data_IF_815381676517
#
_entry.id   IF_815381676517
#
_cell.length_a   1.000
_cell.length_b   1.000
_cell.length_c   1.000
_cell.angle_alpha   90.00
_cell.angle_beta   90.00
_cell.angle_gamma   90.00
#
_symmetry.space_group_name_H-M   'P 1'
#
loop_
_entity.id
_entity.type
_entity.pdbx_description
1 polymer ?
#
# COMPACT_ATOMS: atom_id res chain seq x y z
N UNK A 1 10.87 29.99 -16.56
CA UNK A 1 9.93 29.11 -16.06
C UNK A 1 9.62 28.49 -17.45
N UNK A 2 10.21 27.50 -17.57
CA UNK A 2 9.52 26.08 -18.76
C UNK A 2 8.18 25.11 -18.16
N UNK A 3 6.88 25.57 -19.42
CA UNK A 3 6.01 24.52 -18.66
C UNK A 3 6.30 23.05 -18.75
N UNK A 4 6.09 22.27 -17.76
CA UNK A 4 5.93 20.83 -17.51
C UNK A 4 4.84 20.17 -18.32
N UNK A 5 4.66 20.67 -19.49
CA UNK A 5 3.24 20.01 -19.92
C UNK A 5 3.59 19.49 -20.98
N UNK A 6 5.40 18.79 -21.85
CA UNK A 6 4.86 18.09 -22.59
C UNK A 6 5.51 16.84 -22.72
N UNK A 7 6.14 16.36 -21.48
CA UNK A 7 6.58 15.08 -20.68
C UNK A 7 5.48 13.97 -20.99
N UNK A 8 5.52 12.86 -21.54
CA UNK A 8 4.84 11.65 -21.53
C UNK A 8 4.88 11.19 -20.23
N UNK A 9 2.84 10.87 -19.51
CA UNK A 9 3.00 10.17 -18.70
C UNK A 9 3.73 9.50 -18.10
N UNK A 10 4.62 8.71 -19.30
CA UNK A 10 5.48 7.61 -18.61
C UNK A 10 6.51 7.53 -18.00
N UNK A 11 7.22 8.77 -18.23
CA UNK A 11 8.26 9.72 -18.39
C UNK A 11 8.42 10.45 -17.01
N UNK A 12 7.47 10.76 -16.55
CA UNK A 12 7.02 11.05 -15.36
C UNK A 12 6.81 10.10 -14.17
N UNK A 13 5.75 8.98 -14.53
CA UNK A 13 5.77 8.27 -13.52
C UNK A 13 7.09 7.31 -13.44
N UNK A 14 8.02 7.25 -14.11
CA UNK A 14 9.05 6.67 -14.06
C UNK A 14 10.01 7.32 -13.09
N UNK A 15 10.08 8.71 -13.32
CA UNK A 15 11.14 9.67 -12.27
C UNK A 15 10.54 9.82 -11.57
N UNK A 16 9.26 9.66 -10.85
CA UNK A 16 8.90 9.42 -9.44
C UNK A 16 8.94 8.27 -8.49
N UNK A 17 8.68 7.47 -9.78
CA UNK A 17 9.41 6.47 -8.90
C UNK A 17 10.90 6.14 -8.72
N UNK A 18 11.46 5.87 -9.68
CA UNK A 18 13.10 6.10 -9.46
C UNK A 18 13.24 7.37 -8.14
N UNK A 19 12.93 8.35 -7.92
CA UNK A 19 12.95 8.95 -6.70
C UNK A 19 12.32 8.85 -5.76
N UNK A 20 11.49 8.07 -5.28
CA UNK A 20 10.84 7.14 -3.99
C UNK A 20 11.91 6.14 -3.55
N UNK A 21 11.92 5.41 -4.77
CA UNK A 21 12.71 4.62 -4.55
C UNK A 21 13.90 4.54 -3.82
N UNK A 22 14.84 6.05 -4.46
CA UNK A 22 15.97 6.47 -3.94
C UNK A 22 15.77 7.28 -2.51
N UNK A 23 15.32 8.16 -2.57
CA UNK A 23 15.10 8.71 -1.34
C UNK A 23 14.63 7.39 -0.01
N UNK A 24 14.15 6.19 -0.41
CA UNK A 24 13.62 5.53 0.74
C UNK A 24 15.11 4.32 0.50
N UNK A 25 15.59 4.10 -0.26
CA UNK A 25 16.98 3.68 -0.03
C UNK A 25 18.09 4.29 0.34
N UNK A 26 17.97 5.41 0.73
CA UNK A 26 18.92 6.13 0.92
C UNK A 26 18.61 6.67 2.55
N UNK A 27 17.52 6.88 2.74
CA UNK A 27 16.88 6.70 4.08
C UNK A 27 17.26 5.61 4.92
N UNK A 28 17.08 4.38 4.15
CA UNK A 28 17.04 3.33 4.88
C UNK A 28 19.01 2.73 4.92
N UNK A 29 19.56 3.28 4.13
CA UNK A 29 21.08 3.10 4.22
C UNK A 29 21.55 4.09 5.63
N UNK A 30 21.00 5.83 5.69
CA UNK A 30 21.57 6.12 6.70
C UNK A 30 21.39 5.47 7.82
N UNK A 31 19.88 4.85 8.07
CA UNK A 31 19.15 4.34 9.40
C UNK A 31 20.22 2.65 9.35
N UNK A 32 20.53 2.15 8.81
CA UNK A 32 21.12 0.86 8.65
C UNK A 32 22.75 1.21 9.15
N UNK A 33 23.26 2.65 8.60
CA UNK A 33 24.88 2.24 8.50
C UNK A 33 25.57 3.62 9.87
N UNK A 34 24.40 4.72 9.88
CA UNK A 34 25.04 5.52 10.67
C UNK A 34 24.33 5.09 11.49
N UNK A 35 25.25 5.40 13.17
CA UNK A 35 24.54 5.51 14.45
C UNK A 35 24.13 4.08 14.86
N UNK A 36 23.93 2.80 14.08
CA UNK A 36 23.42 2.07 14.64
C UNK A 36 23.48 1.57 15.79
N UNK A 37 25.09 1.63 16.43
CA UNK A 37 25.16 0.95 17.50
C UNK A 37 24.89 2.23 18.88
N UNK A 38 23.68 2.40 18.64
CA UNK A 38 23.78 3.96 19.81
C UNK A 38 22.31 2.97 20.43
N UNK A 39 22.74 2.69 22.03
CA UNK A 39 21.82 2.12 22.29
C UNK A 39 20.74 3.23 23.07
N UNK A 40 19.91 2.14 23.67
CA UNK A 40 18.52 3.04 23.47
C UNK A 40 18.15 3.42 24.90
N UNK A 41 17.68 4.57 25.38
CA UNK A 41 17.72 5.00 26.46
C UNK A 41 17.18 4.18 27.75
N UNK A 42 16.17 3.68 27.13
CA UNK A 42 15.08 2.42 27.78
C UNK A 42 15.54 1.12 28.10
N UNK A 43 16.69 0.87 27.11
CA UNK A 43 16.78 -0.90 26.73
C UNK A 43 18.13 -1.01 26.24
N UNK A 44 19.72 -0.59 27.20
CA UNK A 44 20.71 -0.68 26.39
C UNK A 44 21.13 -2.07 25.57
N UNK A 45 20.01 -3.13 25.84
CA UNK A 45 20.34 -4.52 24.49
C UNK A 45 19.93 -3.86 23.44
N UNK A 46 19.40 -2.96 23.52
CA UNK A 46 18.39 -2.57 22.12
C UNK A 46 19.39 -1.39 21.13
N UNK A 47 19.35 -1.36 20.24
CA UNK A 47 20.29 -0.12 19.03
C UNK A 47 18.55 0.74 18.63
N UNK A 48 18.79 1.79 19.28
CA UNK A 48 18.27 3.19 18.57
C UNK A 48 18.86 3.94 17.74
N UNK A 49 18.95 3.49 16.07
CA UNK A 49 19.96 4.27 15.08
C UNK A 49 19.52 6.01 15.45
N UNK A 50 20.24 6.35 14.86
CA UNK A 50 20.09 8.05 14.82
C UNK A 50 19.38 8.40 13.96
N UNK A 51 18.69 7.82 12.70
CA UNK A 51 17.88 8.11 11.63
C UNK A 51 16.58 7.18 12.06
N UNK A 52 16.07 6.82 13.16
CA UNK A 52 14.85 5.81 12.95
C UNK A 52 13.85 6.92 13.05
N UNK A 53 14.01 7.75 13.58
CA UNK A 53 12.64 8.76 13.56
C UNK A 53 12.43 9.19 11.97
N UNK A 54 13.67 9.54 11.14
CA UNK A 54 13.66 9.82 9.40
C UNK A 54 13.06 8.79 9.30
N UNK A 55 13.08 7.39 9.33
CA UNK A 55 12.80 6.22 8.56
C UNK A 55 10.67 6.34 8.95
N UNK A 56 10.59 6.25 10.91
CA UNK A 56 9.51 6.67 10.72
C UNK A 56 8.47 7.68 9.87
N UNK A 57 9.16 8.60 10.36
CA UNK A 57 8.89 10.01 9.46
C UNK A 57 8.18 9.89 7.85
N UNK A 58 9.27 9.19 7.22
CA UNK A 58 8.99 9.09 6.07
C UNK A 58 8.38 7.55 5.54
N UNK A 59 7.85 6.87 6.50
CA UNK A 59 6.91 5.91 6.67
C UNK A 59 5.43 6.46 6.45
N UNK A 60 5.62 7.60 7.42
CA UNK A 60 4.26 8.20 8.01
C UNK A 60 3.55 9.11 6.81
N UNK A 61 4.34 9.79 6.40
CA UNK A 61 4.38 10.80 4.97
C UNK A 61 3.94 10.27 3.93
N UNK A 62 4.88 9.01 3.63
CA UNK A 62 4.47 8.04 2.07
C UNK A 62 2.89 7.20 2.42
N UNK A 63 2.67 7.08 3.63
CA UNK A 63 1.64 6.41 3.79
C UNK A 63 0.54 7.42 3.75
N UNK A 64 -0.08 8.39 3.92
CA UNK A 64 -0.90 9.79 4.44
C UNK A 64 -0.88 10.42 3.05
N UNK A 65 0.20 10.67 2.18
CA UNK A 65 0.27 11.14 0.69
C UNK A 65 -0.10 9.84 -0.31
N UNK A 66 0.30 8.36 -0.19
CA UNK A 66 -0.65 7.10 -0.65
C UNK A 66 -1.86 7.55 -0.83
N UNK A 67 -3.03 7.55 0.53
CA UNK A 67 -4.03 7.95 0.78
C UNK A 67 -4.71 9.00 0.49
N UNK A 68 -4.06 10.26 0.51
CA UNK A 68 -4.75 11.27 -0.29
C UNK A 68 -4.83 11.15 -1.41
N UNK A 69 -3.70 10.69 -2.33
CA UNK A 69 -3.54 10.22 -3.90
C UNK A 69 -4.55 9.28 -3.91
N UNK A 70 -4.85 8.35 -3.35
CA UNK A 70 -5.78 7.12 -3.72
C UNK A 70 -7.30 7.77 -4.00
N UNK A 71 -7.73 8.78 -2.87
CA UNK A 71 -8.94 9.40 -2.75
C UNK A 71 -8.93 10.50 -3.78
N UNK A 72 -8.13 11.53 -3.98
CA UNK A 72 -8.07 11.99 -5.09
C UNK A 72 -8.16 11.84 -6.42
N UNK A 73 -7.63 10.63 -6.80
CA UNK A 73 -7.43 10.04 -7.74
C UNK A 73 -8.96 9.76 -8.06
N UNK A 74 -9.95 9.02 -7.31
CA UNK A 74 -11.01 8.13 -7.33
C UNK A 74 -11.86 8.95 -7.64
N UNK A 75 -11.79 10.90 -7.53
CA UNK A 75 -12.84 11.57 -7.08
C UNK A 75 -12.57 12.34 -8.31
N UNK A 76 -11.17 12.51 -8.88
CA UNK A 76 -11.04 13.15 -10.32
C UNK A 76 -11.48 12.45 -11.29
N UNK A 77 -11.09 11.06 -11.41
CA UNK A 77 -11.97 9.88 -12.04
C UNK A 77 -13.58 9.95 -12.26
N UNK A 78 -14.40 9.99 -10.88
CA UNK A 78 -15.48 10.02 -11.06
C UNK A 78 -15.90 11.74 -11.64
N UNK A 79 -15.27 12.77 -11.24
CA UNK A 79 -15.82 14.31 -12.05
C UNK A 79 -15.45 13.91 -13.58
N UNK A 80 -14.72 13.61 -13.89
CA UNK A 80 -14.60 13.51 -15.51
C UNK A 80 -15.15 12.60 -16.35
N UNK A 81 -15.83 11.33 -15.69
CA UNK A 81 -16.59 10.17 -16.06
C UNK A 81 -17.48 10.83 -17.28
N UNK A 82 -18.81 11.80 -16.80
CA UNK A 82 -19.45 12.26 -18.02
C UNK A 82 -19.35 12.51 -19.39
N UNK A 83 -17.51 12.77 -19.44
CA UNK A 83 -17.61 13.15 -20.34
C UNK A 83 -16.93 11.87 -21.57
N UNK A 84 -17.11 10.88 -20.93
CA UNK A 84 -15.85 10.01 -21.39
C UNK A 84 -17.42 8.74 -21.10
N UNK A 85 -17.82 8.66 -20.70
CA UNK A 85 -19.30 7.52 -20.97
C UNK A 85 -19.79 7.32 -22.29
N UNK A 86 -19.94 8.29 -23.23
CA UNK A 86 -20.35 7.47 -24.54
C UNK A 86 -19.75 6.86 -25.43
N UNK A 87 -18.67 6.85 -24.99
CA UNK A 87 -17.11 6.07 -25.78
C UNK A 87 -17.24 4.36 -25.24
N UNK A 88 -17.67 3.64 -24.20
CA UNK A 88 -17.00 2.83 -23.90
C UNK A 88 -17.50 1.79 -23.13
N UNK A 89 -19.34 1.83 -22.79
CA UNK A 89 -20.09 1.13 -22.69
C UNK A 89 -20.25 0.00 -21.22
N UNK A 90 -18.85 0.44 -20.40
CA UNK A 90 -18.97 -0.28 -19.46
C UNK A 90 -19.05 0.89 -18.41
N UNK A 91 -19.60 0.47 -17.25
CA UNK A 91 -19.65 0.96 -15.97
C UNK A 91 -18.67 0.65 -15.31
N UNK A 92 -17.71 1.64 -15.63
CA UNK A 92 -16.24 1.83 -14.48
C UNK A 92 -16.74 2.50 -13.32
N UNK A 93 -17.87 2.99 -13.16
CA UNK A 93 -18.45 3.99 -12.21
C UNK A 93 -18.38 2.87 -10.70
N UNK A 94 -19.68 1.51 -11.73
CA UNK A 94 -19.26 0.39 -10.56
C UNK A 94 -18.44 -0.11 -10.00
N UNK A 95 -17.61 -0.27 -11.06
CA UNK A 95 -16.26 -1.26 -10.61
C UNK A 95 -15.12 -0.72 -9.61
N UNK A 96 -15.37 0.63 -9.66
CA UNK A 96 -14.57 1.50 -8.49
C UNK A 96 -14.72 1.42 -7.38
N UNK A 97 -16.42 1.44 -7.34
CA UNK A 97 -17.18 1.69 -6.47
C UNK A 97 -17.54 0.53 -5.72
N UNK A 98 -17.62 -0.78 -6.07
CA UNK A 98 -17.18 -2.52 -5.67
C UNK A 98 -16.42 -2.52 -5.25
N UNK A 99 -14.86 -2.02 -5.67
CA UNK A 99 -13.41 -1.90 -5.18
C UNK A 99 -12.93 -1.27 -3.86
N UNK A 100 -13.54 -0.02 -3.79
CA UNK A 100 -13.78 0.33 -2.65
C UNK A 100 -14.49 -0.14 -1.33
N UNK A 101 -15.57 -0.15 -1.91
CA UNK A 101 -16.62 -1.25 -1.09
C UNK A 101 -15.62 -2.73 -0.31
N UNK A 102 -15.43 -3.20 -1.29
CA UNK A 102 -14.56 -4.79 -0.63
C UNK A 102 -13.13 -4.10 -0.23
N UNK A 103 -12.43 -2.85 -0.17
CA UNK A 103 -11.56 -2.42 0.61
C UNK A 103 -11.89 -2.08 2.00
N UNK A 104 -12.61 -1.41 2.55
CA UNK A 104 -13.47 -0.93 3.61
C UNK A 104 -13.78 -1.86 3.79
N UNK A 105 -14.52 -2.94 3.29
CA UNK A 105 -15.23 -4.08 4.23
C UNK A 105 -14.84 -4.78 4.45
N UNK A 106 -13.37 -5.32 3.73
CA UNK A 106 -12.08 -6.18 4.64
C UNK A 106 -11.59 -5.77 5.51
N UNK A 107 -11.15 -4.01 5.73
CA UNK A 107 -10.24 -3.51 6.64
C UNK A 107 -11.17 -3.92 7.87
N UNK A 108 -12.46 -3.12 7.62
CA UNK A 108 -13.36 -3.53 8.83
C UNK A 108 -14.00 -4.51 9.43
N UNK A 109 -13.93 -5.67 8.47
CA UNK A 109 -14.15 -7.19 9.15
C UNK A 109 -12.86 -7.61 10.00
N UNK A 110 -11.30 -7.42 9.42
CA UNK A 110 -10.13 -7.86 9.96
C UNK A 110 -10.24 -6.64 11.18
N UNK A 111 -10.34 -5.65 11.37
CA UNK A 111 -10.76 -4.69 12.38
C UNK A 111 -10.97 -5.28 13.60
N UNK A 112 -12.84 -5.95 13.34
CA UNK A 112 -13.51 -6.43 14.13
C UNK A 112 -12.99 -7.82 14.84
N UNK A 113 -12.16 -8.26 13.80
CA UNK A 113 -11.52 -9.69 14.75
C UNK A 113 -9.94 -9.29 15.48
N UNK A 114 -9.53 -7.91 15.00
CA UNK A 114 -8.10 -7.73 15.59
C UNK A 114 -8.44 -7.92 17.27
N UNK A 115 -7.42 -8.24 17.81
CA UNK A 115 -6.95 -8.61 19.02
C UNK A 115 -6.91 -7.36 20.14
N UNK A 116 -7.11 -7.18 20.91
CA UNK A 116 -6.48 -6.56 21.96
C UNK A 116 -5.96 -6.92 23.10
N UNK A 117 -5.44 -8.25 23.04
CA UNK A 117 -5.00 -8.99 24.03
C UNK A 117 -3.02 -8.24 24.20
N UNK A 118 -2.87 -7.67 25.31
CA UNK A 118 -1.90 -7.00 25.94
C UNK A 118 -0.58 -7.73 25.05
N UNK A 119 0.42 -6.94 24.15
CA UNK A 119 1.55 -7.63 24.19
C UNK A 119 3.11 -6.91 24.92
N UNK A 120 3.66 -7.95 24.69
CA UNK A 120 4.65 -7.43 25.89
C UNK A 120 5.84 -7.05 24.50
N UNK A 121 5.76 -5.52 24.91
CA UNK A 121 6.85 -4.70 23.86
C UNK A 121 7.98 -4.22 24.51
N UNK A 122 9.34 -4.74 24.41
CA UNK A 122 10.38 -4.22 25.38
C UNK A 122 10.54 -4.76 26.80
N UNK A 123 9.32 -5.54 27.31
CA UNK A 123 9.26 -6.03 28.93
C UNK A 123 8.46 -5.43 29.13
N UNK A 124 7.33 -4.17 28.27
CA UNK A 124 6.45 -3.62 29.15
C UNK A 124 5.07 -4.16 28.57
N UNK A 125 3.97 -4.10 29.09
CA UNK A 125 2.84 -3.93 28.66
C UNK A 125 2.33 -3.08 27.77
N UNK A 126 1.90 -3.65 26.22
CA UNK A 126 1.36 -2.51 25.16
C UNK A 126 -0.01 -3.14 25.00
N UNK A 127 -1.34 -1.88 26.12
CA UNK A 127 -1.97 -2.26 26.00
C UNK A 127 -2.91 -1.36 25.26
N UNK A 128 -3.03 -0.82 24.52
CA UNK A 128 -3.87 0.52 23.66
C UNK A 128 -4.47 -0.11 22.73
N UNK A 129 -5.75 -0.68 22.97
CA UNK A 129 -6.32 -1.66 22.13
C UNK A 129 -7.06 -1.27 20.57
N UNK A 130 -7.24 0.01 20.82
CA UNK A 130 -7.25 1.20 19.28
C UNK A 130 -5.91 0.12 18.16
N UNK A 131 -4.55 0.10 19.27
CA UNK A 131 -3.50 0.56 18.16
C UNK A 131 -2.99 -1.52 18.22
N UNK A 132 -3.50 -2.00 19.04
CA UNK A 132 -3.41 -3.78 18.77
C UNK A 132 -4.56 -4.11 17.32
N UNK A 133 -5.44 -3.31 17.54
CA UNK A 133 -6.61 -3.89 16.43
C UNK A 133 -5.96 -3.30 14.82
N UNK A 134 -5.58 -1.98 14.95
CA UNK A 134 -4.87 -1.49 13.61
C UNK A 134 -4.02 -2.05 13.05
N UNK A 135 -3.05 -2.56 14.31
CA UNK A 135 -1.95 -3.59 13.57
C UNK A 135 -2.28 -4.54 12.99
N UNK A 136 -3.41 -5.56 14.07
CA UNK A 136 -3.77 -6.51 13.53
C UNK A 136 -4.64 -6.78 11.64
N UNK A 137 -5.17 -5.66 12.24
CA UNK A 137 -6.60 -5.08 10.76
C UNK A 137 -5.64 -5.44 9.68
N UNK A 138 -4.45 -4.55 9.86
CA UNK A 138 -3.20 -4.17 8.09
C UNK A 138 -1.90 -5.59 8.10
N UNK A 139 -2.03 -6.30 9.45
CA UNK A 139 -1.55 -8.30 9.07
C UNK A 139 -2.45 -8.88 8.50
N UNK A 140 -3.53 -8.84 8.86
CA UNK A 140 -4.95 -9.59 8.39
C UNK A 140 -5.46 -9.46 6.79
N UNK A 141 -5.62 -8.25 6.63
CA UNK A 141 -5.81 -7.38 5.23
C UNK A 141 -5.17 -7.51 4.56
N UNK A 142 -3.78 -7.59 4.66
CA UNK A 142 -2.62 -7.73 3.09
C UNK A 142 -2.32 -9.48 3.08
N UNK A 143 -2.61 -10.22 4.36
CA UNK A 143 -2.69 -11.40 3.94
C UNK A 143 -4.01 -12.09 3.37
N UNK A 144 -4.48 -11.54 3.43
CA UNK A 144 -6.21 -11.79 3.02
C UNK A 144 -5.95 -11.15 1.46
N UNK A 145 -5.49 -10.06 1.04
CA UNK A 145 -5.10 -9.61 -0.37
C UNK A 145 -4.32 -10.19 -1.24
N UNK A 146 -2.83 -10.76 0.12
CA UNK A 146 -1.96 -11.44 -0.79
C UNK A 146 -2.37 -12.83 -1.65
N UNK A 147 -3.17 -13.77 -0.72
CA UNK A 147 -4.02 -14.86 -0.34
C UNK A 147 -4.76 -15.16 -1.91
N UNK A 148 -5.83 -13.39 -1.77
CA UNK A 148 -6.78 -13.49 -3.50
C UNK A 148 -6.04 -12.90 -4.78
N UNK A 149 -4.68 -12.78 -4.28
CA UNK A 149 -3.84 -12.33 -5.51
C UNK A 149 -3.10 -13.35 -6.01
N UNK A 150 -2.90 -14.36 -5.15
CA UNK A 150 -2.32 -15.56 -5.80
C UNK A 150 -3.23 -16.43 -6.46
N UNK A 151 -4.36 -16.66 -5.55
CA UNK A 151 -5.40 -17.12 -5.80
C UNK A 151 -5.78 -16.56 -7.73
N UNK A 152 -6.22 -15.41 -7.75
CA UNK A 152 -6.46 -14.62 -9.10
C UNK A 152 -5.45 -15.13 -9.85
N UNK A 153 -4.52 -15.38 -9.38
CA UNK A 153 -3.48 -15.65 -10.94
C UNK A 153 -3.13 -16.88 -11.01
N UNK A 154 -3.12 -18.03 -10.12
CA UNK A 154 -3.30 -19.35 -10.75
C UNK A 154 -4.37 -19.49 -11.61
N UNK A 155 -5.44 -18.88 -11.19
CA UNK A 155 -6.98 -18.81 -11.80
C UNK A 155 -6.82 -18.19 -13.31
N UNK A 156 -6.25 -16.84 -13.35
CA UNK A 156 -6.13 -16.53 -15.11
C UNK A 156 -5.21 -17.54 -15.52
N UNK A 157 -3.82 -18.10 -14.96
CA UNK A 157 -2.94 -18.42 -16.02
C UNK A 157 -3.88 -20.33 -16.60
N UNK A 158 -4.97 -20.78 -15.57
CA UNK A 158 -5.52 -21.72 -15.90
C UNK A 158 -6.19 -21.32 -16.71
N UNK A 159 -7.43 -20.52 -16.76
CA UNK A 159 -7.91 -20.35 -17.67
C UNK A 159 -7.27 -19.57 -18.98
N UNK A 160 -6.16 -18.71 -19.70
CA UNK A 160 -5.50 -18.72 -20.48
C UNK A 160 -4.83 -19.74 -20.85
N UNK A 161 -4.35 -20.78 -20.13
CA UNK A 161 -3.95 -22.14 -21.14
C UNK A 161 -5.19 -22.98 -21.81
N UNK A 162 -6.35 -23.21 -21.10
CA UNK A 162 -7.64 -23.12 -21.14
C UNK A 162 -8.03 -22.96 -22.71
N UNK A 163 -8.11 -21.50 -22.72
CA UNK A 163 -8.20 -20.89 -24.16
C UNK A 163 -7.34 -20.86 -25.34
N UNK A 164 -6.17 -20.87 -25.05
CA UNK A 164 -5.00 -21.28 -25.97
C UNK A 164 -5.22 -22.68 -26.62
N UNK A 165 -5.87 -23.74 -25.81
CA UNK A 165 -5.93 -24.97 -25.89
C UNK A 165 -7.76 -25.18 -27.19
N UNK A 166 -8.61 -24.10 -26.93
CA UNK A 166 -9.42 -24.05 -27.48
C UNK A 166 -9.53 -23.46 -28.90
N UNK A 167 -8.65 -22.72 -29.03
CA UNK A 167 -8.51 -21.48 -29.79
C UNK A 167 -7.49 -22.12 -31.27
N UNK A 168 -7.13 -22.91 -30.87
CA UNK A 168 -5.87 -23.61 -31.97
C UNK A 168 -6.50 -25.18 -32.54
N UNK A 169 -7.76 -24.56 -32.75
CA UNK A 169 -8.21 -26.10 -33.78
C UNK A 169 -7.72 -25.60 -35.15
N UNK A 170 -7.39 -26.25 -36.36
CA UNK A 170 -7.34 -25.95 -37.75
C UNK A 170 -8.47 -25.69 -38.11
#
# INVERSE_FOLDING_TARGET
MRPLRHWSTERISHRVLYALIGVTVVAYALFALVGFNIPYEQDPDKNAPLFTDLLLWLGWITLVLSLVLAVASTVHSHKLSPRKAERNGIAHRRLSLIVWLVVILCLGLTFAIGSTAPMLINGEDYEDPLWLRVADMFVYTSLALLAAAVGAMVFGATRYIRKNRKGGKP
#
